data_IF_665752811305
#
_entry.id   IF_665752811305
#
_cell.length_a   1.000
_cell.length_b   1.000
_cell.length_c   1.000
_cell.angle_alpha   90.00
_cell.angle_beta   90.00
_cell.angle_gamma   90.00
#
_symmetry.space_group_name_H-M   'P 1'
#
loop_
_entity.id
_entity.type
_entity.pdbx_description
1 polymer ?
#
# COMPACT_ATOMS: atom_id res chain seq x y z
N UNK A 1 -35.78 27.78 -12.69
CA UNK A 1 -35.31 26.49 -12.17
C UNK A 1 -35.54 25.52 -11.38
N UNK A 2 -35.30 24.26 -11.52
CA UNK A 2 -35.87 23.09 -11.65
C UNK A 2 -35.10 22.44 -10.03
N UNK A 3 -36.21 22.05 -9.29
CA UNK A 3 -35.76 21.65 -8.09
C UNK A 3 -35.16 20.14 -8.10
N UNK A 4 -33.45 20.26 -7.99
CA UNK A 4 -33.07 18.67 -7.91
C UNK A 4 -33.76 17.92 -6.90
N UNK A 5 -34.43 16.99 -7.31
CA UNK A 5 -34.71 16.05 -6.93
C UNK A 5 -34.25 14.55 -6.32
N UNK A 6 -34.21 14.57 -4.92
CA UNK A 6 -33.93 13.88 -4.31
C UNK A 6 -33.78 12.39 -4.51
N UNK A 7 -34.18 11.91 -5.49
CA UNK A 7 -34.03 10.40 -6.83
C UNK A 7 -32.69 10.02 -6.81
N UNK A 8 -32.21 11.08 -7.52
CA UNK A 8 -30.29 10.87 -7.91
C UNK A 8 -29.70 10.54 -6.98
N UNK A 9 -29.32 10.60 -5.57
CA UNK A 9 -28.84 10.27 -4.35
C UNK A 9 -28.77 9.04 -3.98
N UNK A 10 -29.92 8.41 -3.99
CA UNK A 10 -30.35 6.99 -3.66
C UNK A 10 -29.32 6.24 -4.87
N UNK A 11 -29.33 6.17 -5.60
CA UNK A 11 -28.93 5.29 -6.51
C UNK A 11 -27.05 5.02 -6.69
N UNK A 12 -26.40 6.06 -5.91
CA UNK A 12 -25.07 5.40 -5.43
C UNK A 12 -25.00 4.94 -4.02
N UNK A 13 -26.04 3.82 -3.43
CA UNK A 13 -26.25 2.83 -2.51
C UNK A 13 -26.51 1.63 -2.84
N UNK A 14 -26.86 1.55 -4.51
CA UNK A 14 -26.79 0.44 -4.88
C UNK A 14 -25.43 -0.10 -5.38
N UNK A 15 -24.54 -0.78 -4.18
CA UNK A 15 -23.14 -1.32 -4.37
C UNK A 15 -23.97 -2.98 -5.25
N UNK A 16 -23.47 -2.83 -6.72
CA UNK A 16 -23.70 -3.91 -7.60
C UNK A 16 -23.52 -5.21 -6.67
N UNK A 17 -24.71 -6.26 -6.19
CA UNK A 17 -24.25 -7.44 -5.46
C UNK A 17 -23.03 -7.67 -6.50
N UNK A 18 -21.86 -8.03 -5.57
CA UNK A 18 -20.79 -8.77 -6.32
C UNK A 18 -21.18 -10.63 -6.87
N UNK A 19 -21.28 -10.81 -7.84
CA UNK A 19 -21.28 -12.51 -7.57
C UNK A 19 -20.91 -13.07 -6.73
N UNK A 20 -21.27 -13.84 -6.17
CA UNK A 20 -20.85 -14.58 -5.18
C UNK A 20 -19.71 -15.73 -6.25
N UNK A 21 -18.61 -15.32 -5.99
CA UNK A 21 -17.33 -16.29 -7.06
C UNK A 21 -17.63 -18.01 -6.55
N UNK A 22 -18.57 -18.73 -7.06
CA UNK A 22 -18.71 -20.15 -7.49
C UNK A 22 -17.33 -20.53 -6.77
N UNK A 23 -16.99 -21.21 -6.00
CA UNK A 23 -15.82 -21.69 -5.58
C UNK A 23 -15.84 -23.47 -6.22
N UNK A 24 -15.26 -23.19 -7.60
CA UNK A 24 -15.40 -24.43 -8.58
C UNK A 24 -13.82 -25.00 -7.51
N UNK A 25 -14.22 -26.61 -7.20
CA UNK A 25 -13.13 -27.18 -6.49
C UNK A 25 -11.91 -26.97 -8.11
N UNK A 26 -11.02 -26.44 -8.15
CA UNK A 26 -10.27 -26.52 -9.69
C UNK A 26 -8.82 -27.02 -8.36
N UNK A 27 -8.91 -28.60 -8.60
CA UNK A 27 -7.74 -29.05 -7.72
C UNK A 27 -6.63 -29.74 -9.18
N UNK A 28 -6.78 -28.85 -10.23
CA UNK A 28 -5.70 -28.85 -11.19
C UNK A 28 -4.33 -28.49 -10.78
N UNK A 29 -3.58 -29.74 -10.29
CA UNK A 29 -2.28 -29.19 -10.25
C UNK A 29 -0.90 -28.44 -10.80
N UNK A 30 -1.02 -27.27 -10.46
CA UNK A 30 -0.75 -25.97 -11.58
C UNK A 30 0.67 -26.73 -12.20
N UNK A 31 1.52 -26.82 -13.34
CA UNK A 31 2.78 -27.15 -13.72
C UNK A 31 3.66 -26.09 -12.86
N UNK A 32 4.69 -27.25 -12.09
CA UNK A 32 5.96 -26.67 -11.15
C UNK A 32 6.03 -25.13 -11.73
N UNK A 33 6.03 -23.89 -11.63
CA UNK A 33 6.00 -22.90 -12.20
C UNK A 33 7.72 -22.95 -11.46
N UNK A 34 9.26 -22.91 -12.15
CA UNK A 34 10.36 -22.33 -11.48
C UNK A 34 10.14 -20.53 -11.65
N UNK A 35 10.14 -19.67 -10.48
CA UNK A 35 9.92 -19.01 -10.67
C UNK A 35 10.91 -18.03 -9.72
N UNK A 36 11.50 -16.83 -10.50
CA UNK A 36 12.37 -15.61 -9.04
C UNK A 36 11.64 -14.86 -8.14
N UNK A 37 12.09 -14.46 -7.09
CA UNK A 37 10.96 -13.73 -6.16
C UNK A 37 12.06 -12.56 -5.68
N UNK A 38 11.50 -11.79 -6.35
CA UNK A 38 11.79 -10.38 -6.39
C UNK A 38 10.63 -9.36 -5.24
N UNK A 39 11.67 -9.22 -4.81
CA UNK A 39 10.51 -8.22 -3.50
C UNK A 39 10.17 -6.38 -4.36
N UNK A 40 11.28 -6.36 -5.32
CA UNK A 40 10.75 -4.86 -5.58
C UNK A 40 9.67 -4.84 -6.96
N UNK A 41 9.33 -6.80 -7.40
CA UNK A 41 8.44 -6.60 -8.30
C UNK A 41 7.02 -7.38 -8.07
N UNK A 42 6.67 -7.26 -6.55
CA UNK A 42 5.53 -7.85 -6.30
C UNK A 42 4.87 -7.34 -4.87
N UNK A 43 3.26 -6.70 -5.45
CA UNK A 43 2.63 -6.84 -4.20
C UNK A 43 2.20 -7.36 -3.09
N UNK A 44 3.67 -7.79 -2.41
CA UNK A 44 3.58 -8.25 -1.20
C UNK A 44 4.77 -8.14 -0.20
N UNK A 45 5.09 -9.44 0.66
CA UNK A 45 6.18 -9.31 1.11
C UNK A 45 6.67 -10.79 1.49
N UNK A 46 7.45 -11.30 1.21
CA UNK A 46 8.23 -13.01 1.50
C UNK A 46 9.15 -13.05 2.86
N UNK A 47 8.38 -14.31 3.23
CA UNK A 47 9.19 -14.66 4.76
C UNK A 47 9.19 -15.91 4.87
N UNK A 48 10.85 -15.45 4.86
CA UNK A 48 12.04 -17.32 4.48
C UNK A 48 11.65 -17.63 6.08
N UNK A 49 11.85 -19.41 5.68
CA UNK A 49 12.35 -19.68 6.87
C UNK A 49 13.09 -21.48 6.66
N UNK A 50 13.55 -22.29 7.66
CA UNK A 50 13.94 -23.63 6.75
C UNK A 50 13.54 -24.30 8.14
N UNK A 51 13.25 -25.71 7.96
CA UNK A 51 12.20 -26.85 8.84
C UNK A 51 13.53 -27.31 9.39
N UNK A 52 13.48 -27.86 10.52
CA UNK A 52 14.61 -28.62 11.40
C UNK A 52 14.36 -30.12 10.34
N UNK A 53 13.46 -30.46 9.83
CA UNK A 53 13.17 -32.31 9.52
C UNK A 53 13.83 -31.92 8.04
N UNK A 54 13.72 -30.79 7.15
CA UNK A 54 14.11 -30.72 6.04
C UNK A 54 14.95 -29.88 5.38
N UNK A 55 16.28 -29.83 5.79
CA UNK A 55 17.24 -29.08 6.11
C UNK A 55 18.04 -28.69 4.50
N UNK A 56 17.45 -30.07 3.86
CA UNK A 56 17.72 -29.56 1.84
C UNK A 56 16.81 -28.55 1.11
N UNK A 57 15.71 -27.66 2.47
CA UNK A 57 15.29 -26.49 1.13
C UNK A 57 15.02 -26.00 2.36
N UNK A 58 15.13 -24.52 1.42
CA UNK A 58 14.92 -23.47 2.17
C UNK A 58 12.97 -23.11 1.60
N UNK A 59 12.15 -22.70 2.61
CA UNK A 59 10.66 -21.95 2.11
C UNK A 59 10.55 -20.55 2.26
N UNK A 60 9.82 -20.07 1.57
CA UNK A 60 9.28 -19.15 1.78
C UNK A 60 7.48 -18.87 1.54
N UNK A 61 7.41 -18.31 2.28
CA UNK A 61 5.87 -17.64 2.28
C UNK A 61 5.42 -16.47 1.50
N UNK A 62 4.95 -16.35 0.12
CA UNK A 62 4.51 -14.92 -0.17
C UNK A 62 3.18 -14.67 0.36
N UNK A 63 3.19 -13.05 1.03
CA UNK A 63 1.45 -12.88 1.50
C UNK A 63 1.43 -11.70 0.45
N UNK A 64 -0.01 -11.30 0.25
CA UNK A 64 0.13 -9.57 -0.24
C UNK A 64 -0.30 -8.39 1.22
N UNK A 65 -0.56 -9.25 2.09
CA UNK A 65 -0.44 -8.35 3.31
C UNK A 65 0.91 -7.85 3.53
N UNK A 66 0.72 -6.69 4.09
CA UNK A 66 2.55 -6.45 4.58
C UNK A 66 2.90 -5.84 5.51
N UNK A 67 2.06 -5.41 6.84
CA UNK A 67 2.08 -4.78 7.76
C UNK A 67 1.57 -5.31 9.02
N UNK A 68 1.19 -5.99 9.56
CA UNK A 68 0.62 -6.55 10.50
C UNK A 68 0.76 -8.26 10.04
N UNK A 69 0.38 -9.09 9.16
CA UNK A 69 -0.08 -10.60 8.70
C UNK A 69 1.57 -10.86 8.89
N UNK A 70 3.14 -10.75 8.37
CA UNK A 70 3.62 -11.00 7.97
C UNK A 70 4.09 -11.17 9.75
N UNK A 71 4.42 -10.12 10.33
CA UNK A 71 4.31 -9.78 11.76
C UNK A 71 3.98 -11.60 12.25
N UNK A 72 3.03 -11.51 12.70
CA UNK A 72 2.11 -12.51 13.01
C UNK A 72 2.54 -13.77 12.50
N UNK A 73 2.85 -13.98 11.47
CA UNK A 73 2.92 -15.27 10.60
C UNK A 73 4.30 -15.66 11.05
N UNK A 74 5.34 -15.37 11.34
CA UNK A 74 6.99 -14.64 11.63
C UNK A 74 7.02 -15.47 13.18
N UNK A 75 6.04 -15.14 14.07
CA UNK A 75 5.71 -15.73 15.34
C UNK A 75 4.99 -17.10 15.39
N UNK A 76 4.18 -17.26 14.80
CA UNK A 76 3.37 -18.62 14.58
C UNK A 76 4.41 -19.40 13.92
N UNK A 77 5.52 -19.10 13.11
CA UNK A 77 6.26 -20.33 12.46
C UNK A 77 7.46 -20.79 13.32
N UNK A 78 8.18 -19.14 14.27
CA UNK A 78 8.71 -19.77 15.61
C UNK A 78 8.35 -20.41 16.80
N UNK A 79 7.15 -20.35 16.78
CA UNK A 79 6.03 -20.97 17.80
C UNK A 79 5.87 -22.37 17.28
N UNK A 80 6.19 -23.11 15.75
CA UNK A 80 6.22 -24.13 15.54
C UNK A 80 7.23 -25.11 14.79
N UNK A 81 8.17 -24.30 15.94
CA UNK A 81 9.66 -24.76 15.71
C UNK A 81 10.67 -24.60 14.19
N UNK A 82 10.16 -23.93 13.52
CA UNK A 82 10.70 -23.11 12.31
C UNK A 82 11.56 -22.20 12.44
N UNK A 83 12.75 -22.01 11.71
CA UNK A 83 13.67 -21.15 11.90
C UNK A 83 13.54 -19.87 11.01
N UNK A 84 13.31 -18.77 11.11
CA UNK A 84 13.42 -17.65 10.31
C UNK A 84 14.82 -17.42 9.41
N UNK A 85 14.76 -17.46 8.35
CA UNK A 85 15.94 -17.00 7.57
C UNK A 85 15.91 -15.72 6.99
N UNK A 86 16.97 -15.14 7.04
CA UNK A 86 17.44 -13.85 6.20
C UNK A 86 16.79 -13.82 4.75
N UNK A 87 16.14 -12.66 4.22
CA UNK A 87 16.01 -12.75 2.74
C UNK A 87 17.32 -12.69 1.93
N UNK A 88 16.81 -13.04 0.90
CA UNK A 88 18.20 -12.90 -0.15
C UNK A 88 18.41 -11.57 -0.74
N UNK A 89 19.71 -11.67 -0.79
CA UNK A 89 20.00 -9.95 -1.52
C UNK A 89 19.66 -9.70 -2.54
N UNK A 90 19.41 -8.91 -3.09
CA UNK A 90 18.40 -8.33 -3.97
C UNK A 90 19.64 -8.30 -5.27
N UNK A 91 21.11 -8.63 -4.87
CA UNK A 91 22.22 -8.63 -6.27
C UNK A 91 22.14 -9.76 -6.31
N UNK A 92 21.91 -10.87 -5.05
CA UNK A 92 22.17 -12.71 -5.71
C UNK A 92 20.90 -13.01 -6.42
N UNK A 93 21.18 -12.63 -7.93
CA UNK A 93 19.77 -13.36 -8.93
C UNK A 93 19.98 -14.91 -8.27
N UNK A 94 21.47 -15.97 -8.46
CA UNK A 94 21.22 -17.15 -7.82
C UNK A 94 20.37 -17.54 -6.75
N UNK A 95 20.03 -16.73 -5.60
CA UNK A 95 19.57 -17.16 -4.21
C UNK A 95 18.12 -16.34 -4.70
N UNK A 96 17.74 -15.31 -5.29
CA UNK A 96 16.69 -14.84 -6.13
C UNK A 96 15.41 -15.39 -6.85
N UNK A 97 16.29 -16.90 -7.69
CA UNK A 97 15.71 -17.77 -8.45
C UNK A 97 15.36 -18.92 -8.50
N UNK A 98 14.96 -20.05 -8.66
CA UNK A 98 14.61 -21.45 -8.69
C UNK A 98 13.68 -22.20 -7.38
N UNK A 99 12.86 -20.77 -7.29
CA UNK A 99 11.71 -21.26 -6.21
C UNK A 99 10.50 -21.84 -7.06
N UNK A 100 10.06 -22.71 -6.30
CA UNK A 100 9.07 -23.93 -6.78
C UNK A 100 7.51 -23.56 -6.08
N UNK A 101 6.31 -23.12 -6.49
CA UNK A 101 5.35 -22.95 -5.62
C UNK A 101 4.60 -24.03 -5.50
N UNK A 102 4.83 -24.57 -4.38
CA UNK A 102 4.21 -25.57 -3.69
C UNK A 102 2.51 -25.38 -3.45
N UNK A 103 2.50 -24.56 -2.71
CA UNK A 103 0.33 -24.51 -2.58
C UNK A 103 0.26 -22.94 -2.34
N UNK A 104 -1.12 -22.60 -2.43
CA UNK A 104 -1.65 -20.94 -2.40
C UNK A 104 -3.02 -21.45 -1.41
N UNK A 105 -2.57 -20.74 -0.40
CA UNK A 105 -3.64 -21.39 0.71
C UNK A 105 -4.24 -19.54 0.59
N UNK A 106 -6.04 -20.18 0.90
CA UNK A 106 -7.20 -19.05 0.36
C UNK A 106 -8.07 -19.29 1.27
N UNK A 107 -9.03 -18.39 2.03
CA UNK A 107 -10.30 -18.47 2.74
C UNK A 107 -11.19 -17.59 2.09
N UNK A 108 -11.93 -18.35 2.08
CA UNK A 108 -13.50 -17.27 1.11
C UNK A 108 -12.70 -15.79 0.86
N UNK A 109 -12.10 -16.50 -0.41
CA UNK A 109 -11.28 -15.62 -1.42
C UNK A 109 -10.06 -14.34 -1.21
N UNK A 110 -9.90 -14.72 0.27
CA UNK A 110 -8.60 -13.80 0.97
C UNK A 110 -7.54 -14.47 1.10
N UNK A 111 -6.45 -14.29 0.35
CA UNK A 111 -5.19 -14.75 0.23
C UNK A 111 -4.71 -14.60 1.83
N UNK A 112 -4.39 -15.88 2.26
CA UNK A 112 -3.55 -15.99 3.29
C UNK A 112 -1.99 -16.46 2.94
N UNK A 113 -1.62 -16.50 1.78
CA UNK A 113 -0.16 -16.66 1.58
C UNK A 113 0.09 -18.20 0.28
N UNK A 114 0.86 -17.38 -0.57
CA UNK A 114 1.50 -19.06 -1.58
C UNK A 114 2.97 -19.37 -0.59
N UNK A 115 3.14 -20.44 -0.39
CA UNK A 115 4.21 -21.74 -0.04
C UNK A 115 5.15 -21.61 -1.16
N UNK A 116 6.46 -21.66 -1.11
CA UNK A 116 7.42 -21.59 -2.16
C UNK A 116 8.64 -22.57 -1.37
N UNK A 117 8.64 -23.42 -1.95
CA UNK A 117 10.58 -24.03 -1.65
C UNK A 117 11.51 -23.75 -2.87
N UNK A 118 12.68 -23.53 -2.36
CA UNK A 118 13.98 -23.65 -2.80
C UNK A 118 14.73 -25.07 -2.50
N UNK A 119 15.34 -26.11 -3.18
CA UNK A 119 16.30 -27.21 -3.11
C UNK A 119 17.18 -26.57 -3.02
N UNK A 120 18.29 -26.48 -1.84
CA UNK A 120 19.66 -26.22 -1.27
C UNK A 120 20.24 -27.02 -1.69
N UNK A 121 20.99 -27.16 -2.90
CA UNK A 121 22.07 -28.25 -3.21
C UNK A 121 22.96 -28.07 -2.25
N UNK A 122 23.13 -29.22 -2.20
CA UNK A 122 24.21 -29.29 -1.30
C UNK A 122 25.53 -28.78 -1.46
N UNK A 123 25.95 -28.23 -1.05
CA UNK A 123 27.37 -26.92 -1.85
C UNK A 123 27.80 -27.98 -2.49
N UNK A 124 27.82 -27.99 -3.52
CA UNK A 124 29.14 -28.36 -4.90
C UNK A 124 30.24 -27.56 -4.67
N UNK A 125 30.21 -26.80 -3.63
CA UNK A 125 31.35 -25.47 -3.27
C UNK A 125 32.81 -26.47 -2.89
N UNK A 126 32.77 -27.85 -2.85
CA UNK A 126 34.14 -28.58 -2.24
C UNK A 126 35.06 -29.16 -3.94
N UNK A 127 33.95 -28.84 -5.68
CA UNK A 127 34.52 -30.02 -6.54
C UNK A 127 34.67 -29.16 -7.84
N UNK A 128 34.26 -27.77 -7.38
CA UNK A 128 34.16 -27.41 -9.21
C UNK A 128 35.22 -26.71 -9.29
N UNK A 129 36.20 -25.93 -8.52
CA UNK A 129 37.16 -24.88 -8.85
C UNK A 129 38.03 -25.57 -9.70
N UNK A 130 38.51 -26.66 -10.14
CA UNK A 130 39.51 -27.49 -11.07
C UNK A 130 39.50 -28.16 -12.72
N UNK A 131 38.56 -27.98 -12.97
CA UNK A 131 38.45 -28.04 -14.54
C UNK A 131 37.88 -26.62 -15.65
N UNK A 132 38.23 -25.22 -15.30
CA UNK A 132 38.64 -24.33 -16.10
C UNK A 132 39.27 -25.40 -17.39
N UNK A 133 39.41 -25.92 -18.14
CA UNK A 133 40.10 -26.37 -19.47
C UNK A 133 41.05 -25.29 -19.36
N UNK A 134 42.17 -25.53 -19.10
CA UNK A 134 44.10 -24.14 -19.59
C UNK A 134 43.48 -24.09 -20.81
N UNK A 135 42.88 -22.90 -21.17
CA UNK A 135 42.87 -22.37 -22.07
C UNK A 135 44.32 -22.24 -22.80
N UNK A 136 44.60 -23.18 -23.62
CA UNK A 136 45.85 -23.45 -24.32
C UNK A 136 45.58 -21.95 -25.69
N UNK A 137 46.16 -20.85 -25.41
CA UNK A 137 46.04 -19.75 -26.26
C UNK A 137 46.62 -20.67 -27.71
N UNK A 138 45.66 -21.24 -28.95
CA UNK A 138 46.33 -21.46 -30.19
C UNK A 138 46.59 -20.15 -30.97
N UNK A 139 47.64 -19.98 -31.24
CA UNK A 139 48.42 -19.33 -32.41
C UNK A 139 47.26 -18.82 -32.92
N UNK A 140 47.84 -17.37 -33.40
CA UNK A 140 46.87 -16.52 -34.46
C UNK A 140 48.01 -16.61 -35.58
N UNK A 141 48.09 -17.37 -36.03
CA UNK A 141 48.77 -17.42 -37.46
C UNK A 141 47.92 -18.42 -38.41
N UNK A 142 46.78 -17.81 -39.03
CA UNK A 142 46.54 -18.81 -40.09
C UNK A 142 45.30 -17.70 -40.61
N UNK A 143 45.72 -16.49 -41.15
CA UNK A 143 44.79 -15.97 -42.42
C UNK A 143 44.98 -16.68 -43.89
N UNK A 144 43.49 -16.89 -43.96
CA UNK A 144 43.42 -17.22 -45.81
C UNK A 144 43.27 -18.99 -45.80
N UNK A 145 41.77 -19.02 -45.71
CA UNK A 145 41.12 -19.79 -46.97
C UNK A 145 39.97 -20.44 -46.33
N UNK A 146 38.49 -19.82 -47.37
CA UNK A 146 37.13 -20.06 -47.08
C UNK A 146 37.72 -21.67 -48.50
N UNK A 147 37.00 -22.53 -48.66
CA UNK A 147 35.99 -22.89 -48.91
C UNK A 147 35.38 -23.70 -48.37
N UNK A 148 33.67 -24.07 -48.49
CA UNK A 148 33.25 -25.32 -49.19
C UNK A 148 32.46 -25.72 -48.16
N UNK A 149 31.08 -25.01 -47.71
CA UNK A 149 29.52 -26.11 -47.30
C UNK A 149 29.94 -27.65 -48.06
N UNK A 150 29.66 -28.36 -47.06
CA UNK A 150 29.81 -30.13 -47.53
C UNK A 150 28.60 -30.31 -46.57
N UNK A 151 27.34 -30.70 -47.19
CA UNK A 151 26.24 -31.15 -46.46
C UNK A 151 26.34 -32.45 -45.46
N UNK A 152 26.45 -31.78 -43.78
CA UNK A 152 26.18 -32.74 -42.55
C UNK A 152 25.01 -33.19 -42.91
N UNK A 153 24.76 -33.82 -43.08
CA UNK A 153 23.73 -34.99 -43.08
C UNK A 153 23.13 -34.88 -41.87
N UNK A 154 22.11 -34.29 -41.19
CA UNK A 154 21.75 -34.00 -40.05
C UNK A 154 21.24 -35.35 -39.67
N UNK A 155 22.25 -36.25 -38.85
CA UNK A 155 21.97 -37.34 -37.87
C UNK A 155 21.47 -36.85 -36.57
N UNK A 156 20.14 -36.25 -36.66
CA UNK A 156 18.78 -35.98 -35.64
C UNK A 156 19.16 -37.45 -34.84
N UNK A 157 20.53 -37.36 -34.19
CA UNK A 157 20.46 -37.98 -33.20
C UNK A 157 19.28 -37.70 -32.15
N UNK A 158 18.47 -38.66 -31.79
CA UNK A 158 17.61 -38.01 -31.34
C UNK A 158 17.55 -38.66 -29.87
N UNK A 159 18.06 -37.94 -29.35
CA UNK A 159 18.33 -38.23 -27.90
C UNK A 159 17.29 -38.62 -27.00
N UNK A 160 17.23 -39.91 -26.48
CA UNK A 160 16.14 -40.10 -25.89
C UNK A 160 15.34 -39.35 -24.87
N UNK A 161 14.11 -38.99 -24.70
CA UNK A 161 13.23 -38.42 -23.84
C UNK A 161 14.18 -38.49 -22.67
N UNK A 162 14.80 -37.32 -22.20
CA UNK A 162 15.61 -37.32 -20.78
C UNK A 162 14.43 -37.42 -19.38
N UNK A 163 13.87 -38.50 -19.10
CA UNK A 163 12.89 -38.08 -18.35
C UNK A 163 13.58 -37.49 -17.06
N UNK A 164 12.76 -36.11 -16.84
CA UNK A 164 13.17 -35.29 -15.85
C UNK A 164 13.90 -35.76 -14.39
N UNK A 165 15.07 -35.14 -14.19
CA UNK A 165 15.52 -36.29 -12.72
C UNK A 165 14.35 -35.79 -11.77
N UNK A 166 13.76 -36.66 -11.38
CA UNK A 166 13.06 -36.78 -9.94
C UNK A 166 13.07 -35.41 -9.07
N UNK A 167 12.68 -34.65 -8.76
CA UNK A 167 12.87 -33.50 -8.26
C UNK A 167 12.78 -33.65 -7.19
N UNK A 168 13.78 -33.45 -6.00
CA UNK A 168 13.65 -33.80 -4.99
C UNK A 168 12.19 -32.60 -4.46
N UNK A 169 11.33 -33.62 -3.30
CA UNK A 169 10.24 -32.94 -2.52
C UNK A 169 9.75 -32.57 -1.18
N UNK A 170 9.66 -31.25 -0.54
CA UNK A 170 10.10 -31.45 0.73
C UNK A 170 8.97 -32.81 1.80
N UNK A 171 9.18 -33.04 2.45
CA UNK A 171 8.29 -33.78 3.48
C UNK A 171 6.94 -33.27 3.62
N UNK A 172 6.11 -34.25 3.19
CA UNK A 172 4.67 -33.96 3.52
C UNK A 172 3.95 -33.33 4.73
N UNK A 173 4.89 -33.94 5.86
CA UNK A 173 4.50 -33.49 7.35
C UNK A 173 4.80 -31.75 7.55
N UNK A 174 6.06 -31.39 7.07
CA UNK A 174 6.20 -30.13 6.90
C UNK A 174 5.51 -29.03 6.15
N UNK A 175 4.51 -29.55 4.90
CA UNK A 175 3.78 -28.90 3.79
C UNK A 175 2.91 -28.90 4.89
N UNK A 176 2.33 -29.36 5.35
CA UNK A 176 0.91 -30.02 5.93
C UNK A 176 1.09 -29.25 7.55
N UNK A 177 1.83 -28.62 8.35
CA UNK A 177 2.00 -27.77 9.69
C UNK A 177 2.27 -26.59 8.50
N UNK A 178 2.90 -26.08 8.13
CA UNK A 178 2.55 -24.69 7.30
C UNK A 178 1.57 -24.18 6.94
N UNK A 179 0.62 -25.10 6.05
CA UNK A 179 -0.55 -24.83 5.40
C UNK A 179 -1.50 -24.63 6.30
N UNK A 180 -1.07 -25.78 7.67
CA UNK A 180 -2.20 -25.44 8.67
C UNK A 180 -1.93 -23.79 9.70
N UNK A 181 -0.91 -23.39 9.69
CA UNK A 181 -0.35 -22.27 9.95
C UNK A 181 -1.10 -21.08 9.57
N UNK A 182 -1.10 -21.21 7.98
CA UNK A 182 -1.71 -20.37 7.32
C UNK A 182 -3.26 -20.23 7.29
N UNK A 183 -3.78 -21.67 7.48
CA UNK A 183 -5.34 -21.56 7.28
C UNK A 183 -5.41 -21.10 9.42
N UNK A 184 -4.90 -21.76 9.88
CA UNK A 184 -4.91 -20.58 11.43
C UNK A 184 -4.97 -19.18 11.62
N UNK A 185 -3.91 -18.63 10.99
CA UNK A 185 -3.62 -17.62 11.08
C UNK A 185 -4.54 -16.34 10.40
N UNK A 186 -4.91 -15.70 10.50
CA UNK A 186 -5.85 -14.46 10.00
C UNK A 186 -5.67 -13.21 9.90
N UNK A 187 -5.32 -12.65 8.76
CA UNK A 187 -5.01 -11.19 8.33
C UNK A 187 -6.11 -10.14 8.94
N UNK A 188 -6.81 -10.15 9.78
CA UNK A 188 -7.99 -9.32 10.01
C UNK A 188 -7.32 -8.25 10.61
N UNK A 189 -6.53 -8.11 10.77
CA UNK A 189 -5.59 -6.21 11.25
C UNK A 189 -5.57 -5.79 9.59
N UNK A 190 -4.77 -6.29 8.95
CA UNK A 190 -4.78 -5.16 7.46
C UNK A 190 -5.83 -5.12 6.48
N UNK A 191 -7.24 -6.41 7.30
CA UNK A 191 -8.30 -6.23 6.22
C UNK A 191 -9.25 -5.09 6.89
N UNK A 192 -8.72 -4.97 8.47
CA UNK A 192 -10.12 -4.25 9.16
C UNK A 192 -8.79 -2.50 8.65
N UNK A 193 -7.17 -2.36 8.84
CA UNK A 193 -7.10 -1.23 8.06
C UNK A 193 -7.19 -0.71 6.75
N UNK A 194 -6.65 -1.59 5.99
CA UNK A 194 -7.73 -1.71 4.75
C UNK A 194 -8.75 -1.00 4.31
N UNK A 195 -10.09 -1.72 5.09
CA UNK A 195 -11.51 -1.02 5.40
C UNK A 195 -11.49 0.36 5.54
N UNK A 196 -10.96 0.76 6.81
CA UNK A 196 -10.89 2.26 7.62
C UNK A 196 -10.09 2.85 6.37
N UNK A 197 -8.80 2.67 5.64
CA UNK A 197 -8.45 3.55 4.16
C UNK A 197 -9.20 3.60 3.39
N UNK A 198 -10.04 2.99 2.87
CA UNK A 198 -10.87 2.98 1.75
C UNK A 198 -12.81 3.87 2.46
N UNK A 199 -12.60 3.45 3.93
CA UNK A 199 -13.80 4.24 4.01
C UNK A 199 -13.33 5.71 4.79
N UNK A 200 -12.25 5.89 4.96
CA UNK A 200 -11.79 7.93 5.29
C UNK A 200 -11.91 8.32 3.75
N UNK A 201 -11.51 7.69 2.73
CA UNK A 201 -11.43 7.92 1.53
C UNK A 201 -12.92 8.56 1.12
N UNK A 202 -13.80 7.69 1.29
CA UNK A 202 -15.16 7.54 0.69
C UNK A 202 -15.46 9.23 1.59
N UNK A 203 -15.25 8.81 2.19
CA UNK A 203 -16.27 10.14 3.66
C UNK A 203 -15.26 11.42 3.63
N UNK A 204 -13.65 11.18 2.99
CA UNK A 204 -13.31 12.42 2.18
C UNK A 204 -14.39 13.20 1.19
N UNK A 205 -14.10 12.18 0.19
CA UNK A 205 -14.41 12.50 -0.98
C UNK A 205 -16.30 13.37 -0.96
N UNK A 206 -17.40 12.55 0.27
CA UNK A 206 -18.68 12.81 0.33
C UNK A 206 -18.39 14.30 0.52
N UNK A 207 -17.65 14.27 1.91
CA UNK A 207 -17.25 15.45 2.51
C UNK A 207 -16.85 16.73 1.72
N UNK A 208 -16.02 16.99 0.98
CA UNK A 208 -15.87 17.77 -0.28
C UNK A 208 -16.46 17.78 -0.93
N UNK A 209 -17.39 17.33 -1.37
CA UNK A 209 -18.80 16.86 -2.51
C UNK A 209 -20.12 18.34 -1.84
N UNK A 210 -19.99 17.38 -0.68
CA UNK A 210 -21.16 18.39 0.22
C UNK A 210 -20.64 20.06 0.49
N UNK A 211 -19.82 20.08 0.50
CA UNK A 211 -18.71 21.32 1.25
C UNK A 211 -18.77 22.35 -0.64
N UNK A 212 -18.73 21.98 -1.55
CA UNK A 212 -18.91 22.40 -2.78
C UNK A 212 -20.27 22.44 -3.02
N UNK A 213 -20.98 21.68 -3.02
CA UNK A 213 -22.61 21.99 -3.14
C UNK A 213 -22.98 23.53 -2.15
N UNK A 214 -22.67 23.16 -0.73
CA UNK A 214 -22.98 24.51 0.33
C UNK A 214 -22.51 25.33 -1.17
N UNK A 215 -20.84 25.71 -0.66
CA UNK A 215 -20.11 27.05 -1.10
C UNK A 215 -20.93 27.41 -2.42
N UNK A 216 -21.35 26.68 -3.25
CA UNK A 216 -21.92 26.78 -4.79
C UNK A 216 -23.51 27.31 -4.16
N UNK A 217 -24.52 26.60 -3.91
CA UNK A 217 -25.60 27.19 -3.24
C UNK A 217 -24.96 28.52 -2.11
N UNK A 218 -24.48 28.66 -1.46
CA UNK A 218 -24.22 30.09 -0.90
C UNK A 218 -23.85 31.41 -1.77
N UNK A 219 -22.72 31.43 -2.59
CA UNK A 219 -22.55 32.29 -4.23
C UNK A 219 -23.84 32.58 -4.89
N UNK A 220 -24.81 31.61 -5.25
CA UNK A 220 -25.75 31.88 -5.85
C UNK A 220 -26.87 32.17 -4.81
N UNK A 221 -26.96 32.24 -3.61
CA UNK A 221 -27.90 32.69 -2.82
C UNK A 221 -27.72 34.09 -2.46
N UNK A 222 -26.14 34.54 -2.22
CA UNK A 222 -25.60 35.80 -2.49
C UNK A 222 -26.03 36.64 -3.98
N UNK A 223 -25.76 36.14 -5.14
CA UNK A 223 -26.10 36.73 -6.35
C UNK A 223 -27.18 37.17 -6.16
N UNK A 224 -28.05 36.51 -5.96
CA UNK A 224 -29.79 36.72 -5.91
C UNK A 224 -30.30 37.52 -4.75
N UNK A 225 -29.11 37.84 -3.79
CA UNK A 225 -29.44 38.99 -2.81
C UNK A 225 -29.02 40.48 -3.58
N UNK A 226 -27.77 40.20 -4.05
CA UNK A 226 -27.34 41.61 -4.34
C UNK A 226 -28.29 41.58 -5.56
N UNK A 227 -29.12 40.90 -6.26
CA UNK A 227 -29.61 41.84 -7.42
C UNK A 227 -31.35 41.85 -6.92
N UNK A 228 -31.96 41.74 -5.46
CA UNK A 228 -32.67 42.07 -5.14
C UNK A 228 -32.64 43.30 -4.63
N UNK A 229 -31.31 43.47 -3.87
CA UNK A 229 -30.79 44.96 -3.15
C UNK A 229 -30.82 46.44 -3.97
N UNK A 230 -30.27 45.58 -5.62
CA UNK A 230 -30.10 46.79 -6.56
C UNK A 230 -32.05 46.79 -7.10
N UNK A 231 -32.48 46.04 -7.17
CA UNK A 231 -34.41 46.60 -7.35
C UNK A 231 -34.86 47.21 -6.48
N UNK A 232 -34.57 47.02 -5.33
CA UNK A 232 -34.75 47.86 -4.30
C UNK A 232 -33.95 49.36 -4.37
N UNK A 233 -32.93 49.56 -4.55
CA UNK A 233 -32.25 50.68 -5.05
C UNK A 233 -33.20 51.51 -5.91
N UNK A 234 -33.29 50.82 -7.14
CA UNK A 234 -33.89 51.46 -8.57
C UNK A 234 -35.22 51.83 -8.26
N UNK A 235 -35.83 50.66 -7.41
CA UNK A 235 -37.40 51.77 -6.56
C UNK A 235 -37.53 52.55 -5.88
N UNK A 236 -36.67 53.10 -4.95
CA UNK A 236 -35.99 54.33 -4.16
C UNK A 236 -35.45 55.44 -4.75
N UNK A 237 -34.95 55.47 -5.84
CA UNK A 237 -34.64 56.54 -6.75
C UNK A 237 -35.82 57.32 -7.26
N UNK A 238 -36.45 57.11 -7.80
CA UNK A 238 -38.12 58.02 -8.30
C UNK A 238 -38.46 58.74 -7.08
N UNK A 239 -38.93 58.11 -5.62
CA UNK A 239 -39.43 58.46 -5.05
C UNK A 239 -38.55 59.97 -3.80
N UNK A 240 -36.91 59.83 -4.08
CA UNK A 240 -36.09 60.90 -3.66
C UNK A 240 -36.53 62.21 -4.90
N UNK A 241 -36.37 61.78 -6.06
CA UNK A 241 -36.50 63.03 -6.57
C UNK A 241 -37.98 63.89 -6.66
N UNK A 242 -38.69 62.85 -6.29
CA UNK A 242 -40.11 63.54 -6.62
C UNK A 242 -40.01 64.10 -4.84
N UNK A 243 -39.43 63.85 -3.58
CA UNK A 243 -39.22 64.87 -2.64
C UNK A 243 -38.02 65.86 -2.86
N UNK A 244 -37.50 66.41 -2.97
CA UNK A 244 -36.41 67.11 -3.52
C UNK A 244 -37.42 68.19 -4.80
N UNK A 245 -37.97 67.49 -5.82
CA UNK A 245 -38.30 68.88 -6.56
C UNK A 245 -39.59 69.03 -5.46
N UNK A 246 -40.62 68.28 -4.63
CA UNK A 246 -41.25 69.08 -3.80
C UNK A 246 -40.69 69.84 -2.74
N UNK A 247 -39.67 70.12 -2.32
CA UNK A 247 -39.22 70.87 -1.24
C UNK A 247 -38.26 72.18 -1.64
N UNK A 248 -38.25 72.25 -3.03
CA UNK A 248 -37.37 73.28 -4.00
C UNK A 248 -38.26 74.40 -4.57
N UNK A 249 -39.36 74.33 -4.16
CA UNK A 249 -40.77 75.12 -4.66
C UNK A 249 -41.18 76.57 -4.25
N UNK A 250 -40.32 76.67 -2.83
CA UNK A 250 -40.59 77.80 -2.36
C UNK A 250 -39.63 79.10 -1.49
N UNK A 251 -38.67 79.15 -2.63
CA UNK A 251 -37.63 79.86 -1.82
C UNK A 251 -37.53 81.51 -2.76
N UNK A 252 -38.66 82.30 -2.57
CA UNK A 252 -38.48 83.55 -2.69
C UNK A 252 -37.55 83.76 -1.67
N UNK A 253 -36.53 84.80 -2.11
CA UNK A 253 -35.90 85.75 -1.05
C UNK A 253 -34.11 85.80 -0.91
N UNK A 254 -33.44 86.76 -1.29
CA UNK A 254 -32.31 87.79 -1.02
C UNK A 254 -31.15 86.72 -1.56
N UNK A 255 -30.77 87.46 -2.55
CA UNK A 255 -29.47 87.40 -3.02
C UNK A 255 -28.92 88.01 -1.32
N UNK A 256 -27.58 87.45 -1.23
CA UNK A 256 -26.85 88.20 -0.25
C UNK A 256 -25.28 87.53 -0.48
N UNK A 257 -24.45 88.14 -1.04
CA UNK A 257 -23.13 87.81 -1.52
C UNK A 257 -22.23 86.95 -0.35
N UNK A 258 -21.13 85.93 -0.36
CA UNK A 258 -20.15 85.91 0.18
C UNK A 258 -19.74 84.38 0.09
N UNK A 259 -18.31 84.75 -0.64
CA UNK A 259 -17.35 83.91 -0.14
C UNK A 259 -16.96 82.27 -0.48
N UNK A 260 -16.01 82.62 -1.51
CA UNK A 260 -15.04 81.43 -1.63
C UNK A 260 -14.30 80.80 -0.46
N UNK A 261 -14.93 80.21 0.21
CA UNK A 261 -13.91 78.92 0.77
C UNK A 261 -13.67 77.65 0.60
N UNK A 262 -12.79 77.28 -0.43
CA UNK A 262 -11.77 76.33 -0.62
C UNK A 262 -11.48 75.31 0.64
N UNK A 263 -12.52 74.48 0.35
CA UNK A 263 -12.58 73.54 1.89
C UNK A 263 -11.71 72.15 1.30
N UNK A 264 -10.68 72.18 1.43
CA UNK A 264 -9.66 71.35 1.77
C UNK A 264 -10.21 69.85 2.00
N UNK A 265 -9.90 68.86 1.02
CA UNK A 265 -9.01 67.49 1.54
C UNK A 265 -10.12 66.89 2.49
N UNK A 266 -10.44 65.69 1.69
CA UNK A 266 -10.24 64.49 2.28
C UNK A 266 -10.29 63.46 1.86
N UNK A 267 -8.92 62.87 1.44
CA UNK A 267 -8.29 61.93 1.01
C UNK A 267 -9.20 60.43 1.98
N UNK A 268 -9.57 60.11 1.39
CA UNK A 268 -10.32 58.37 2.01
C UNK A 268 -8.98 57.69 1.35
N UNK A 269 -8.48 57.85 2.65
CA UNK A 269 -7.40 56.29 2.74
C UNK A 269 -8.34 55.53 3.09
N UNK A 270 -8.79 54.53 2.41
CA UNK A 270 -9.32 52.94 2.38
C UNK A 270 -7.65 52.34 3.61
N UNK A 271 -7.79 52.91 4.69
CA UNK A 271 -7.16 51.85 5.58
C UNK A 271 -8.10 50.64 5.70
N UNK A 272 -7.66 49.43 4.89
CA UNK A 272 -7.87 48.12 5.23
C UNK A 272 -7.77 47.60 6.93
N UNK A 273 -8.67 47.39 7.35
CA UNK A 273 -8.52 47.01 8.29
C UNK A 273 -8.53 45.91 8.24
N UNK A 274 -7.10 45.30 7.98
CA UNK A 274 -6.43 44.24 8.20
C UNK A 274 -6.67 43.70 9.64
N UNK A 275 -7.77 42.75 9.81
CA UNK A 275 -8.00 42.07 11.19
C UNK A 275 -6.85 41.65 11.87
N UNK A 276 -6.56 42.01 12.91
CA UNK A 276 -5.39 41.54 13.71
C UNK A 276 -5.84 40.20 13.88
N UNK A 277 -4.89 39.13 12.94
CA UNK A 277 -4.71 37.55 13.55
C UNK A 277 -3.67 37.86 14.90
N UNK A 278 -5.09 37.49 16.18
CA UNK A 278 -4.26 36.67 16.91
C UNK A 278 -3.25 35.58 16.80
N UNK A 279 -1.90 36.62 17.08
CA UNK A 279 -0.93 34.67 17.13
C UNK A 279 -1.62 33.87 18.24
N UNK A 280 -2.21 32.95 17.65
CA UNK A 280 -2.22 31.73 18.26
C UNK A 280 -0.76 31.35 18.67
N UNK A 281 -0.60 31.42 19.65
CA UNK A 281 0.67 31.35 20.74
C UNK A 281 0.33 29.68 20.52
N UNK A 282 0.80 28.65 19.55
CA UNK A 282 1.14 27.15 19.85
C UNK A 282 1.83 26.97 21.20
N UNK A 283 1.48 26.04 21.87
CA UNK A 283 2.15 25.89 22.95
C UNK A 283 3.15 24.80 22.38
N UNK A 284 4.90 25.47 22.97
CA UNK A 284 6.02 24.55 22.75
C UNK A 284 5.50 23.22 23.19
N UNK A 285 5.56 22.63 22.21
CA UNK A 285 5.79 20.59 22.31
C UNK A 285 7.06 20.78 23.43
N UNK A 286 6.37 20.75 24.95
CA UNK A 286 7.62 20.12 26.16
C UNK A 286 8.28 18.44 25.51
N UNK A 287 9.37 19.01 25.01
CA UNK A 287 10.58 18.03 24.47
C UNK A 287 10.82 17.41 26.31
N UNK A 288 10.11 16.61 26.78
CA UNK A 288 10.38 16.15 28.30
C UNK A 288 12.08 14.88 27.28
N UNK A 289 13.06 15.59 27.91
CA UNK A 289 13.92 14.78 27.94
C UNK A 289 13.39 14.13 29.06
N UNK A 290 13.41 13.02 28.94
CA UNK A 290 13.49 11.49 29.69
C UNK A 290 14.83 10.70 29.58
N UNK A 291 15.18 11.69 30.91
CA UNK A 291 17.06 11.45 30.69
C UNK A 291 16.81 10.23 32.24
N UNK A 292 16.53 8.94 32.11
CA UNK A 292 16.88 7.94 33.19
C UNK A 292 16.73 6.68 32.73
N UNK A 293 17.59 5.84 32.42
CA UNK A 293 18.52 5.66 33.46
C UNK A 293 18.02 4.67 34.92
N UNK A 294 17.70 3.40 34.35
CA UNK A 294 17.09 2.19 34.91
C UNK A 294 17.79 1.04 34.48
N UNK A 295 18.90 0.30 35.42
CA UNK A 295 19.24 -0.47 34.86
C UNK A 295 18.45 -1.68 34.82
N UNK A 296 18.38 -2.76 33.71
CA UNK A 296 17.56 -4.22 33.46
C UNK A 296 18.63 -4.91 34.83
N UNK A 297 18.48 -5.27 35.86
CA UNK A 297 18.74 -6.71 36.66
C UNK A 297 18.72 -7.52 35.97
N UNK A 298 19.74 -8.18 35.41
CA UNK A 298 20.22 -9.51 35.22
C UNK A 298 19.13 -10.31 36.43
N UNK A 299 17.91 -10.60 36.11
CA UNK A 299 17.23 -12.12 36.89
C UNK A 299 17.48 -13.67 36.47
N UNK A 300 18.77 -13.89 36.98
CA UNK A 300 19.15 -15.35 36.66
C UNK A 300 17.97 -15.83 36.83
N UNK A 301 17.47 -16.40 35.99
CA UNK A 301 16.39 -17.56 36.56
C UNK A 301 17.21 -18.88 36.52
N UNK A 302 17.89 -19.42 37.79
CA UNK A 302 18.32 -20.69 37.94
C UNK A 302 17.28 -22.08 37.89
N UNK A 303 17.16 -22.79 37.08
CA UNK A 303 16.01 -24.06 36.38
C UNK A 303 16.81 -24.90 37.60
N UNK A 304 16.30 -24.80 38.63
CA UNK A 304 16.52 -26.03 39.30
C UNK A 304 16.38 -27.79 38.66
N UNK A 305 17.52 -28.68 38.43
CA UNK A 305 17.33 -30.16 37.87
C UNK A 305 16.83 -30.66 38.99
N UNK A 306 15.28 -31.30 38.70
CA UNK A 306 14.60 -32.41 39.41
C UNK A 306 14.41 -33.51 38.77
N UNK A 307 15.60 -34.56 38.99
CA UNK A 307 15.09 -35.71 38.99
C UNK A 307 13.96 -36.27 39.00
N UNK A 308 13.28 -37.11 38.40
CA UNK A 308 12.31 -38.04 38.45
C UNK A 308 12.26 -38.97 37.62
N UNK A 309 12.29 -40.09 37.52
CA UNK A 309 12.82 -41.37 37.97
C UNK A 309 11.64 -42.23 38.34
N UNK A 310 11.07 -43.01 36.81
CA UNK A 310 10.16 -44.06 37.03
C UNK A 310 10.35 -44.43 35.78
N UNK A 311 10.82 -46.01 35.40
CA UNK A 311 10.27 -46.67 35.55
C UNK A 311 8.85 -47.33 36.30
N UNK A 312 8.54 -47.83 34.38
CA UNK A 312 7.58 -49.05 34.67
C UNK A 312 7.72 -49.82 33.56
N UNK A 313 8.49 -50.64 34.18
CA UNK A 313 7.86 -52.80 33.49
C UNK A 313 6.79 -53.13 33.10
N UNK A 314 6.52 -53.96 32.27
CA UNK A 314 5.61 -55.07 31.84
C UNK A 314 4.14 -55.17 32.18
N UNK A 315 2.95 -55.35 31.49
CA UNK A 315 2.37 -56.09 30.64
C UNK A 315 2.15 -55.98 29.30
#
# INVERSE_FOLDING_TARGET
MRPFTTKHLLHLMFIPSFPSPTSALSTVFPSQQFGCQYSSHTYGTYIYFTSPNDTNFSFAIHTTWKQYYPIALRAALVLADFRLADAPREDDKHAMCGWQTLDSVSIKGWDRGDLAAKYLSPSRSSLSTQLTPEYVPTNPSSLLAHPKQRDMRLSTITAPPRTPPHQPHPNAETLARVHQILLTNYPGADIAMFILEMASTIFWAVALTLSLVYLLSYVTRHAELRKMRKEELRLQQPQQQRQEQSDGGNGDGDEDEGIELASLRRGKSEAWIVPAMRKLSFPKPCLGARKGGRGVQTTTVQREASLSGATLRDA
#
